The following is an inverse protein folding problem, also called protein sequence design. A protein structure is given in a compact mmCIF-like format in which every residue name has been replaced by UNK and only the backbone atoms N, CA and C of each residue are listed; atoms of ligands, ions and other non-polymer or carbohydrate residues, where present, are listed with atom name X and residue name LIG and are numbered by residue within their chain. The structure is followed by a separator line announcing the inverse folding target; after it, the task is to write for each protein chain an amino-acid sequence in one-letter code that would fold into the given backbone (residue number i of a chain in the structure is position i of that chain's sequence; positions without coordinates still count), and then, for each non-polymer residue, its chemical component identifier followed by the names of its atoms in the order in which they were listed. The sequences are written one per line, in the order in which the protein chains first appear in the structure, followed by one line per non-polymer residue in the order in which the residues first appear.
data_IF_433073982354
#
_entry.id   IF_433073982354
#
_cell.length_a   1.000
_cell.length_b   1.000
_cell.length_c   1.000
_cell.angle_alpha   90.00
_cell.angle_beta   90.00
_cell.angle_gamma   90.00
#
_symmetry.space_group_name_H-M   'P 1'
#
loop_
_entity.id
_entity.type
_entity.pdbx_description
1 polymer ?
#
# COMPACT_ATOMS: atom_id res chain seq x y z
N UNK A 1 -18.60 -14.88 35.98
CA UNK A 1 -18.10 -15.27 35.14
C UNK A 1 -19.05 -14.83 33.61
N UNK A 2 -18.82 -13.77 32.96
CA UNK A 2 -19.54 -13.44 32.04
C UNK A 2 -18.41 -13.30 31.05
N UNK A 3 -19.05 -14.52 30.22
CA UNK A 3 -18.47 -14.47 28.68
C UNK A 3 -18.87 -13.01 28.01
N UNK A 4 -17.65 -12.21 27.87
CA UNK A 4 -17.53 -11.56 26.91
C UNK A 4 -18.13 -12.24 24.96
N UNK A 5 -19.13 -11.68 25.44
CA UNK A 5 -19.64 -11.81 23.65
C UNK A 5 -19.07 -11.37 22.84
N UNK A 6 -18.11 -11.78 22.10
CA UNK A 6 -17.43 -11.28 20.93
C UNK A 6 -18.47 -10.55 20.30
N UNK A 7 -18.48 -8.83 19.82
CA UNK A 7 -19.19 -7.84 18.97
C UNK A 7 -18.78 -8.50 17.91
N UNK A 8 -20.13 -9.07 17.48
CA UNK A 8 -19.90 -9.43 15.76
C UNK A 8 -19.86 -7.98 14.93
N UNK A 9 -18.43 -7.31 15.11
CA UNK A 9 -18.05 -7.10 13.70
C UNK A 9 -16.60 -7.35 13.76
N UNK A 10 -16.47 -8.80 13.07
CA UNK A 10 -15.82 -9.05 12.23
C UNK A 10 -16.00 -8.62 10.58
N UNK A 11 -14.76 -8.05 10.27
CA UNK A 11 -14.94 -6.83 9.45
C UNK A 11 -15.17 -7.10 8.07
N UNK A 12 -15.94 -6.55 8.03
CA UNK A 12 -16.76 -6.62 6.39
C UNK A 12 -16.12 -6.72 5.55
N UNK A 13 -14.62 -6.52 5.63
CA UNK A 13 -13.89 -6.14 4.52
C UNK A 13 -12.43 -7.22 4.80
N UNK A 14 -11.59 -7.16 4.39
CA UNK A 14 -10.10 -7.55 4.35
C UNK A 14 -9.06 -7.63 3.06
N UNK A 15 -8.09 -6.86 3.59
CA UNK A 15 -6.87 -6.69 2.81
C UNK A 15 -6.31 -7.75 1.63
N UNK A 16 -6.51 -7.48 0.59
CA UNK A 16 -5.54 -8.35 -0.62
C UNK A 16 -4.91 -7.68 -1.74
N UNK A 17 -3.58 -7.71 -1.43
CA UNK A 17 -2.65 -6.83 -2.07
C UNK A 17 -2.36 -5.47 -1.81
N UNK A 18 -3.22 -4.55 -2.50
CA UNK A 18 -3.34 -3.18 -2.14
C UNK A 18 -4.82 -3.00 -1.76
N UNK A 19 -6.38 -3.68 -1.87
CA UNK A 19 -7.29 -3.61 -1.67
C UNK A 19 -8.01 -3.72 -1.05
N UNK A 20 -8.94 -2.97 -0.32
CA UNK A 20 -10.05 -3.67 0.64
C UNK A 20 -10.96 -4.04 0.19
N UNK A 21 -11.10 -5.56 0.25
CA UNK A 21 -12.48 -6.60 -0.40
C UNK A 21 -13.30 -7.17 0.77
N UNK A 22 -14.87 -6.98 0.14
CA UNK A 22 -16.09 -7.20 1.21
C UNK A 22 -15.34 -8.83 1.23
N UNK A 23 -15.29 -9.47 2.81
CA UNK A 23 -15.26 -11.12 2.41
C UNK A 23 -16.46 -11.44 1.97
N UNK A 24 -17.76 -11.30 1.63
CA UNK A 24 -18.83 -11.61 1.24
C UNK A 24 -18.81 -12.02 -0.57
N UNK A 25 -17.94 -10.73 -0.92
CA UNK A 25 -17.36 -11.14 -2.12
C UNK A 25 -16.08 -12.55 -2.55
N UNK A 26 -15.59 -12.57 -1.43
CA UNK A 26 -14.57 -13.42 -1.84
C UNK A 26 -15.41 -15.01 -1.56
N UNK A 27 -16.42 -15.35 -0.60
CA UNK A 27 -17.50 -16.05 -0.39
C UNK A 27 -18.25 -17.05 -1.89
N UNK A 28 -18.28 -15.78 -2.33
CA UNK A 28 -19.26 -16.03 -3.75
C UNK A 28 -18.60 -16.67 -4.89
N UNK A 29 -19.57 -17.70 -5.73
CA UNK A 29 -18.84 -18.27 -6.74
C UNK A 29 -18.65 -17.60 -7.74
N UNK A 30 -16.84 -17.70 -7.99
CA UNK A 30 -16.51 -16.94 -9.14
C UNK A 30 -16.68 -17.18 -10.76
N UNK A 31 -16.69 -17.20 -11.34
CA UNK A 31 -16.44 -17.17 -12.75
C UNK A 31 -15.55 -18.38 -13.82
N UNK A 32 -15.33 -18.35 -14.89
CA UNK A 32 -13.86 -18.77 -15.90
C UNK A 32 -13.47 -17.26 -15.91
N UNK A 33 -11.77 -18.10 -16.34
CA UNK A 33 -10.74 -17.16 -16.71
C UNK A 33 -11.06 -16.37 -17.83
N UNK A 34 -11.27 -17.07 -18.53
CA UNK A 34 -12.44 -17.19 -20.22
C UNK A 34 -13.49 -16.28 -19.63
N UNK A 35 -14.21 -16.09 -19.30
CA UNK A 35 -15.57 -15.29 -18.75
C UNK A 35 -14.93 -13.91 -17.82
N UNK A 36 -14.19 -13.88 -17.03
CA UNK A 36 -14.05 -12.86 -16.46
C UNK A 36 -12.86 -11.88 -17.54
N UNK A 37 -12.54 -12.14 -18.37
CA UNK A 37 -11.60 -11.25 -19.37
C UNK A 37 -12.25 -11.29 -20.51
N UNK A 38 -13.21 -11.64 -21.18
CA UNK A 38 -14.11 -11.65 -22.05
C UNK A 38 -14.20 -10.26 -22.82
N UNK A 39 -14.88 -9.15 -22.15
CA UNK A 39 -15.17 -7.81 -22.24
C UNK A 39 -14.23 -7.24 -22.88
N UNK A 40 -12.67 -7.52 -22.36
CA UNK A 40 -11.26 -6.81 -21.97
C UNK A 40 -10.31 -7.55 -23.76
N UNK A 41 -10.57 -9.00 -24.32
CA UNK A 41 -10.02 -9.64 -24.81
C UNK A 41 -10.49 -10.55 -25.77
N UNK A 42 -11.53 -9.80 -26.43
CA UNK A 42 -12.77 -10.54 -26.78
C UNK A 42 -12.26 -11.09 -28.27
N UNK A 43 -10.92 -10.75 -28.83
CA UNK A 43 -10.49 -11.69 -29.68
C UNK A 43 -9.78 -13.06 -29.47
N UNK A 44 -9.48 -13.49 -28.20
CA UNK A 44 -8.93 -14.45 -27.82
C UNK A 44 -7.33 -14.22 -26.99
N UNK A 45 -7.30 -15.60 -26.04
CA UNK A 45 -6.08 -15.55 -24.85
C UNK A 45 -5.07 -14.71 -24.74
N UNK A 46 -5.27 -13.89 -23.70
CA UNK A 46 -4.02 -12.98 -23.25
C UNK A 46 -4.14 -13.92 -22.35
N UNK A 47 -3.28 -15.31 -21.70
CA UNK A 47 -3.05 -15.57 -20.77
C UNK A 47 -1.55 -14.98 -20.32
N UNK A 48 -1.83 -14.90 -19.02
CA UNK A 48 -0.55 -13.89 -18.31
C UNK A 48 1.11 -14.94 -18.95
N UNK A 49 1.97 -14.57 -19.44
CA UNK A 49 3.21 -15.57 -19.94
C UNK A 49 3.29 -16.80 -18.64
N UNK A 50 2.70 -16.77 -18.04
CA UNK A 50 2.91 -18.28 -17.28
C UNK A 50 1.50 -18.71 -16.59
N UNK A 51 1.30 -19.39 -17.75
CA UNK A 51 -0.41 -20.01 -18.06
C UNK A 51 -0.22 -21.27 -16.23
N UNK A 52 0.91 -22.02 -16.34
CA UNK A 52 0.97 -23.01 -15.26
C UNK A 52 0.18 -22.51 -14.01
N UNK A 53 0.06 -21.55 -13.26
CA UNK A 53 -0.28 -21.40 -12.30
C UNK A 53 -1.35 -20.52 -12.01
N UNK A 54 -2.13 -20.66 -13.00
CA UNK A 54 -3.18 -19.10 -12.98
C UNK A 54 -4.64 -20.20 -12.90
N UNK A 55 -5.41 -20.50 -11.67
CA UNK A 55 -6.42 -20.90 -11.81
C UNK A 55 -7.39 -20.48 -12.73
N UNK A 56 -8.09 -22.22 -13.50
CA UNK A 56 -8.80 -21.85 -14.78
C UNK A 56 -10.50 -21.09 -14.03
N UNK A 57 -10.76 -21.17 -13.19
CA UNK A 57 -12.14 -20.98 -12.35
C UNK A 57 -11.83 -19.97 -10.96
N UNK A 58 -12.96 -19.16 -10.71
CA UNK A 58 -13.17 -18.58 -9.57
C UNK A 58 -12.80 -17.33 -9.35
N UNK A 59 -12.32 -16.63 -10.83
CA UNK A 59 -12.38 -15.39 -10.97
C UNK A 59 -13.49 -14.32 -10.30
N UNK A 60 -12.92 -13.34 -9.91
CA UNK A 60 -14.22 -12.64 -8.91
C UNK A 60 -13.09 -10.90 -9.51
N UNK A 61 -14.54 -9.98 -9.99
CA UNK A 61 -13.96 -8.57 -9.89
C UNK A 61 -14.03 -8.07 -8.37
N UNK A 62 -12.62 -7.63 -7.95
CA UNK A 62 -12.22 -7.04 -6.49
C UNK A 62 -12.81 -5.74 -6.66
N UNK A 63 -12.21 -4.87 -7.59
CA UNK A 63 -11.87 -3.60 -7.69
C UNK A 63 -11.89 -2.90 -9.23
N UNK A 64 -12.56 -2.20 -9.39
CA UNK A 64 -12.81 -1.06 -10.73
C UNK A 64 -12.76 0.05 -10.59
N UNK A 65 -12.10 0.65 -11.05
CA UNK A 65 -11.47 2.22 -11.16
C UNK A 65 -11.43 2.27 -12.93
N UNK A 66 -12.67 3.35 -12.76
CA UNK A 66 -12.68 4.52 -13.91
C UNK A 66 -12.97 6.01 -13.88
N UNK A 67 -11.92 6.64 -14.22
CA UNK A 67 -11.75 8.09 -13.75
C UNK A 67 -12.18 8.76 -15.69
N UNK A 68 -12.33 9.62 -15.63
CA UNK A 68 -12.38 10.64 -17.05
C UNK A 68 -11.11 10.72 -17.43
N UNK A 69 -10.37 10.79 -16.45
CA UNK A 69 -8.34 11.35 -16.86
C UNK A 69 -7.47 10.09 -16.80
N UNK A 70 -8.14 8.93 -16.35
CA UNK A 70 -7.49 7.75 -16.19
C UNK A 70 -8.15 6.36 -16.76
N UNK A 71 -7.32 5.88 -17.12
CA UNK A 71 -6.81 3.86 -17.87
C UNK A 71 -8.44 3.93 -16.65
N UNK A 72 -9.14 3.19 -17.59
CA UNK A 72 -10.10 1.69 -16.88
C UNK A 72 -9.16 0.79 -16.12
N UNK A 73 -9.41 -0.06 -15.22
CA UNK A 73 -8.52 -0.39 -14.27
C UNK A 73 -9.26 -1.52 -13.84
N UNK A 74 -8.96 -2.99 -13.82
CA UNK A 74 -10.39 -3.77 -13.06
C UNK A 74 -8.87 -4.76 -12.04
N UNK A 75 -9.19 -5.24 -11.34
CA UNK A 75 -8.58 -6.05 -10.03
C UNK A 75 -9.55 -7.09 -10.15
N UNK A 76 -8.84 -8.62 -10.91
CA UNK A 76 -9.26 -9.65 -10.77
C UNK A 76 -8.71 -10.45 -9.59
N UNK A 77 -9.22 -11.35 -9.03
CA UNK A 77 -9.19 -12.28 -7.81
C UNK A 77 -9.53 -13.56 -8.10
N UNK A 78 -8.78 -14.68 -7.98
CA UNK A 78 -8.91 -15.84 -8.14
C UNK A 78 -8.53 -17.01 -6.76
N UNK A 79 -9.30 -17.89 -5.36
CA UNK A 79 -8.09 -18.80 -4.92
C UNK A 79 -6.83 -19.37 -5.83
N UNK A 80 -6.24 -19.32 -4.90
CA UNK A 80 -4.90 -20.01 -5.58
C UNK A 80 -4.97 -21.80 -5.76
N UNK A 81 -4.81 -22.11 -6.47
CA UNK A 81 -4.58 -24.03 -6.75
C UNK A 81 -3.87 -24.33 -6.41
N UNK A 82 -2.59 -23.44 -6.21
CA UNK A 82 -0.99 -23.99 -5.49
C UNK A 82 -0.68 -23.90 -3.86
N UNK A 83 -1.29 -22.25 -3.59
CA UNK A 83 -0.88 -22.15 -2.19
C UNK A 83 -2.46 -22.10 -1.98
N UNK A 84 -3.06 -23.52 -0.50
CA UNK A 84 -4.61 -23.30 0.08
C UNK A 84 -4.32 -20.99 1.32
N UNK A 85 -5.58 -20.95 0.99
CA UNK A 85 -5.88 -19.75 1.49
C UNK A 85 -5.31 -18.65 1.00
N UNK A 86 -4.44 -18.52 -0.14
CA UNK A 86 -4.03 -17.41 -0.98
C UNK A 86 -4.54 -17.22 -2.42
N UNK A 87 -4.51 -16.15 -2.73
CA UNK A 87 -5.60 -15.61 -3.60
C UNK A 87 -4.44 -15.43 -5.02
N UNK A 88 -4.67 -14.95 -5.88
CA UNK A 88 -4.12 -14.93 -7.11
C UNK A 88 -5.24 -13.63 -7.75
N UNK A 89 -4.09 -12.47 -8.01
CA UNK A 89 -4.20 -11.52 -8.50
C UNK A 89 -3.44 -10.52 -9.64
N UNK A 90 -4.52 -10.12 -11.07
CA UNK A 90 -4.38 -9.72 -12.20
C UNK A 90 -4.35 -8.46 -11.97
N UNK A 91 -4.08 -7.48 -12.73
CA UNK A 91 -4.35 -6.58 -13.44
C UNK A 91 -5.17 -6.33 -14.69
N UNK A 92 -5.90 -5.83 -15.12
CA UNK A 92 -6.40 -5.66 -16.75
C UNK A 92 -6.54 -3.67 -16.38
N UNK A 93 -5.71 -2.97 -17.51
CA UNK A 93 -5.96 -2.24 -17.45
C UNK A 93 -6.11 -2.01 -19.04
N UNK A 94 -6.88 -0.38 -19.51
CA UNK A 94 -7.05 -0.19 -20.27
C UNK A 94 -6.93 1.14 -21.23
N UNK A 95 -5.58 1.03 -22.06
CA UNK A 95 -5.09 2.47 -22.78
C UNK A 95 -5.21 2.85 -23.87
N UNK A 96 -5.39 3.81 -24.35
CA UNK A 96 -5.25 4.32 -25.67
C UNK A 96 -4.81 3.39 -26.73
N UNK A 97 -3.40 2.89 -26.32
CA UNK A 97 -2.29 1.84 -27.18
C UNK A 97 -3.21 0.45 -27.35
N UNK A 98 -4.21 0.03 -26.24
CA UNK A 98 -4.76 -1.24 -26.40
C UNK A 98 -4.79 -1.63 -24.84
N UNK A 99 -5.61 -3.04 -24.79
CA UNK A 99 -5.45 -3.49 -22.83
C UNK A 99 -4.19 -4.07 -22.85
N UNK A 100 -3.94 -3.85 -21.40
CA UNK A 100 -2.79 -4.83 -20.73
C UNK A 100 -3.12 -5.58 -19.42
N UNK A 101 -2.51 -6.48 -19.50
CA UNK A 101 -2.46 -7.70 -18.34
C UNK A 101 -1.48 -7.70 -17.28
N UNK A 102 -0.88 -7.49 -16.21
CA UNK A 102 -0.12 -7.53 -14.96
C UNK A 102 0.18 -9.02 -15.30
N UNK A 103 1.40 -9.16 -14.66
CA UNK A 103 1.91 -10.48 -14.41
C UNK A 103 1.46 -10.87 -13.23
N UNK A 104 0.58 -11.79 -12.57
CA UNK A 104 -0.23 -13.01 -11.66
C UNK A 104 0.68 -12.40 -10.46
N UNK A 105 0.23 -12.39 -9.05
CA UNK A 105 0.84 -11.95 -7.72
C UNK A 105 -0.12 -12.84 -7.05
N UNK A 106 0.66 -13.65 -5.87
CA UNK A 106 -0.02 -14.39 -5.30
C UNK A 106 -0.34 -13.79 -3.55
N UNK A 107 -1.43 -13.59 -3.05
CA UNK A 107 -1.44 -12.33 -1.88
C UNK A 107 -1.91 -13.76 -0.75
N UNK A 108 -2.06 -12.73 0.58
CA UNK A 108 -3.14 -13.89 1.65
C UNK A 108 -3.96 -12.92 2.07
N UNK A 109 -5.23 -13.08 1.83
CA UNK A 109 -6.63 -12.30 2.70
C UNK A 109 -5.80 -11.66 4.46
N UNK A 110 -5.35 -10.12 4.65
CA UNK A 110 -5.34 -10.01 5.61
C UNK A 110 -6.64 -9.21 6.32
N UNK A 111 -5.95 -8.58 7.59
CA UNK A 111 -6.59 -7.66 8.16
C UNK A 111 -6.87 -6.67 7.72
N UNK A 112 -7.81 -5.16 7.69
CA UNK A 112 -7.56 -4.06 6.25
C UNK A 112 -6.35 -3.23 6.89
N UNK A 113 -6.10 -2.55 6.51
CA UNK A 113 -4.76 -1.67 6.94
C UNK A 113 -5.35 -0.70 8.52
N UNK A 114 -6.32 -0.68 8.56
CA UNK A 114 -6.85 0.62 10.15
C UNK A 114 -7.33 -0.23 11.16
N UNK A 115 -7.37 -2.00 10.75
CA UNK A 115 -7.29 -2.61 12.05
C UNK A 115 -5.94 -3.21 12.40
N UNK A 116 -5.18 -3.14 11.44
CA UNK A 116 -3.47 -3.43 11.26
C UNK A 116 -2.70 -2.49 12.28
N UNK A 117 -3.03 -0.69 11.48
CA UNK A 117 -2.73 0.17 12.57
C UNK A 117 -3.09 0.61 13.72
N UNK A 118 -3.82 0.28 14.54
CA UNK A 118 -4.64 0.50 15.71
C UNK A 118 -3.47 -0.03 17.01
N UNK A 119 -3.16 1.31 17.85
CA UNK A 119 -2.60 1.54 18.54
C UNK A 119 -0.87 1.88 17.83
N UNK A 120 -0.73 2.18 17.01
CA UNK A 120 0.50 2.30 16.06
C UNK A 120 0.51 3.42 16.16
N UNK A 121 1.23 4.88 16.37
CA UNK A 121 1.49 5.72 15.84
C UNK A 121 2.85 6.42 15.33
N UNK A 122 2.64 7.47 14.56
CA UNK A 122 4.12 7.61 13.39
C UNK A 122 3.99 8.77 13.79
N UNK A 123 5.42 9.31 14.15
CA UNK A 123 5.73 10.31 14.61
C UNK A 123 7.35 11.05 13.71
N UNK A 124 7.40 12.28 13.81
CA UNK A 124 8.85 12.92 13.02
C UNK A 124 9.51 12.42 14.21
N UNK A 125 11.03 11.96 14.01
CA UNK A 125 12.34 12.23 14.86
C UNK A 125 12.59 12.93 15.39
N UNK A 126 12.75 14.21 14.79
CA UNK A 126 12.73 15.47 15.03
C UNK A 126 11.59 16.43 14.31
N UNK A 127 11.68 17.29 15.41
CA UNK A 127 10.43 18.52 14.56
C UNK A 127 11.19 19.89 13.58
N UNK A 128 12.43 19.61 13.46
CA UNK A 128 12.92 20.31 12.36
C UNK A 128 14.41 19.22 12.41
N UNK A 129 14.59 19.70 10.39
CA UNK A 129 15.85 19.21 9.47
C UNK A 129 16.47 20.27 9.19
N UNK A 130 17.96 20.15 8.52
CA UNK A 130 18.48 21.04 7.70
C UNK A 130 19.25 20.57 6.80
N UNK A 131 19.63 20.99 5.45
CA UNK A 131 20.75 20.67 4.52
C UNK A 131 21.32 21.52 4.09
N UNK A 132 22.55 21.74 3.39
CA UNK A 132 22.86 22.59 2.25
C UNK A 132 22.21 22.41 0.87
N UNK A 133 21.88 23.27 0.23
CA UNK A 133 21.55 23.01 -1.07
C UNK A 133 21.92 22.17 -1.69
N UNK A 134 21.45 21.27 -2.76
CA UNK A 134 21.72 19.82 -3.20
C UNK A 134 22.23 18.73 -2.55
N UNK A 135 22.14 18.76 -1.12
CA UNK A 135 22.57 18.00 -0.17
C UNK A 135 21.07 16.84 0.01
N UNK A 136 21.74 15.94 0.80
CA UNK A 136 20.83 14.56 1.02
C UNK A 136 20.63 14.44 2.93
N UNK A 137 19.63 15.48 3.64
CA UNK A 137 19.27 14.77 4.63
C UNK A 137 18.76 13.64 5.07
N UNK A 138 19.36 13.15 6.44
CA UNK A 138 18.51 12.13 6.97
C UNK A 138 17.51 12.21 7.54
N UNK A 139 16.31 12.35 6.84
CA UNK A 139 14.80 12.61 7.27
C UNK A 139 14.33 11.29 7.88
N UNK A 140 13.76 10.86 8.95
CA UNK A 140 13.41 10.14 9.60
C UNK A 140 11.88 10.21 10.14
N UNK A 141 10.76 9.05 10.69
CA UNK A 141 10.14 9.37 11.13
C UNK A 141 10.27 8.07 12.25
N UNK A 142 9.61 7.98 13.25
CA UNK A 142 9.57 6.88 14.48
C UNK A 142 8.14 6.49 14.52
N UNK A 143 8.12 5.02 13.83
CA UNK A 143 6.77 4.59 14.24
C UNK A 143 7.08 3.81 15.91
N UNK A 144 6.11 3.72 16.54
CA UNK A 144 5.62 3.60 18.23
C UNK A 144 4.82 2.32 18.47
N UNK A 145 4.82 1.22 19.23
CA UNK A 145 3.80 0.69 19.62
C UNK A 145 3.11 1.30 20.99
N UNK A 146 1.86 2.02 20.63
CA UNK A 146 1.59 2.62 21.72
C UNK A 146 0.49 1.51 22.50
N UNK A 147 -0.10 0.22 21.72
CA UNK A 147 -0.65 -0.59 22.64
C UNK A 147 -0.10 -1.38 23.79
N UNK A 148 -0.23 -2.13 24.33
CA UNK A 148 -0.36 -3.18 25.63
C UNK A 148 -0.35 -4.36 24.58
N UNK A 149 -0.27 -4.74 23.52
CA UNK A 149 0.30 -5.81 22.77
C UNK A 149 1.60 -6.07 22.03
N UNK A 150 1.89 -7.02 22.06
CA UNK A 150 3.30 -7.35 21.20
C UNK A 150 2.51 -7.49 19.28
N UNK A 151 3.52 -6.78 18.43
CA UNK A 151 3.17 -6.25 17.11
C UNK A 151 3.72 -7.42 16.68
N UNK A 152 3.47 -8.07 15.61
CA UNK A 152 4.17 -8.81 14.60
C UNK A 152 3.66 -8.30 13.08
N UNK A 153 4.81 -7.77 12.41
CA UNK A 153 4.43 -7.37 10.84
C UNK A 153 3.68 -8.59 10.17
N UNK A 154 3.06 -8.33 8.97
CA UNK A 154 2.54 -9.31 7.97
C UNK A 154 3.18 -9.19 6.73
N UNK A 155 2.50 -9.99 5.71
CA UNK A 155 3.82 -10.35 4.15
C UNK A 155 3.68 -8.44 3.74
N UNK A 156 3.05 -7.86 3.65
CA UNK A 156 2.60 -6.24 3.40
C UNK A 156 2.96 -5.52 4.30
N UNK A 157 3.74 -5.70 5.40
CA UNK A 157 3.83 -4.52 6.38
C UNK A 157 5.16 -4.19 5.64
N UNK A 158 5.67 -3.48 5.16
CA UNK A 158 7.13 -2.83 4.46
C UNK A 158 7.41 -1.78 5.54
N UNK A 159 8.09 -1.27 5.00
CA UNK A 159 9.16 0.42 6.16
C UNK A 159 8.80 1.05 5.38
N UNK A 160 8.13 0.92 3.94
CA UNK A 160 8.62 2.25 2.92
C UNK A 160 7.95 3.53 3.66
N UNK A 161 8.31 4.35 3.84
CA UNK A 161 7.47 5.80 4.17
C UNK A 161 7.93 6.90 2.78
N UNK A 162 6.45 7.28 2.69
CA UNK A 162 6.44 8.41 1.41
C UNK A 162 6.23 9.57 2.50
N UNK A 163 7.81 10.23 2.08
CA UNK A 163 7.78 11.54 2.04
C UNK A 163 7.26 12.57 1.54
N UNK A 164 6.74 13.97 1.80
CA UNK A 164 6.29 14.89 0.49
C UNK A 164 6.70 16.02 1.47
N UNK A 165 7.35 17.00 0.35
CA UNK A 165 7.71 17.89 0.35
C UNK A 165 6.25 19.48 0.39
N UNK A 166 6.06 20.39 1.24
CA UNK A 166 5.03 20.95 1.37
C UNK A 166 5.43 22.67 1.18
N UNK A 167 5.30 23.34 0.57
CA UNK A 167 5.84 24.74 0.63
C UNK A 167 5.28 25.42 1.86
N UNK A 168 5.06 27.06 2.46
CA UNK A 168 5.13 26.90 4.15
C UNK A 168 3.23 27.66 3.86
N UNK A 169 2.53 27.35 2.93
CA UNK A 169 0.99 26.81 2.85
C UNK A 169 0.87 25.98 2.63
N UNK A 170 1.68 24.98 2.65
CA UNK A 170 1.16 23.53 3.07
C UNK A 170 0.78 22.64 1.76
N UNK A 171 1.08 23.83 0.35
CA UNK A 171 0.68 23.15 -0.97
C UNK A 171 1.81 22.27 -1.45
N UNK A 172 1.72 21.07 -1.92
CA UNK A 172 2.50 20.02 -2.13
C UNK A 172 4.22 20.67 -3.26
N UNK A 173 4.52 20.38 -3.22
CA UNK A 173 5.68 20.45 -4.29
C UNK A 173 6.47 19.19 -4.75
N UNK A 174 6.22 19.22 -6.23
CA UNK A 174 6.62 17.76 -6.60
C UNK A 174 5.52 16.62 -7.16
N UNK A 175 5.37 15.56 -7.48
CA UNK A 175 4.52 14.82 -7.89
C UNK A 175 4.55 13.89 -6.51
N UNK A 176 5.92 13.96 -5.53
CA UNK A 176 5.84 12.84 -4.54
C UNK A 176 5.94 11.74 -5.36
N UNK A 177 6.29 11.29 -6.39
CA UNK A 177 6.41 10.13 -7.06
C UNK A 177 7.88 9.28 -6.62
N UNK A 178 7.75 8.48 -6.24
CA UNK A 178 9.10 7.67 -6.15
C UNK A 178 8.87 6.22 -6.60
N UNK A 179 9.66 5.98 -6.91
CA UNK A 179 10.12 4.59 -7.23
C UNK A 179 10.16 3.88 -6.39
N UNK A 180 8.50 2.73 -6.55
CA UNK A 180 8.80 1.44 -4.91
C UNK A 180 10.41 0.79 -5.56
N UNK A 181 10.98 0.64 -4.63
CA UNK A 181 11.92 -0.21 -4.34
C UNK A 181 11.44 -0.97 -3.14
N UNK A 182 11.81 -2.35 -3.36
CA UNK A 182 11.79 -2.94 -2.22
C UNK A 182 11.99 -2.74 -0.64
N UNK A 183 11.04 -2.30 0.14
CA UNK A 183 11.47 -1.68 1.79
C UNK A 183 11.52 -2.83 2.42
N UNK A 184 12.50 -2.99 3.21
CA UNK A 184 12.23 -4.35 4.29
C UNK A 184 11.29 -4.28 4.64
N UNK A 185 10.82 -5.37 5.65
CA UNK A 185 9.91 -5.91 6.67
C UNK A 185 9.71 -4.18 7.63
N UNK A 186 8.91 -4.30 8.32
CA UNK A 186 9.03 -3.95 9.75
C UNK A 186 8.95 -4.72 10.58
N UNK A 187 10.52 -4.26 11.86
CA UNK A 187 10.21 -5.18 12.58
C UNK A 187 8.98 -5.32 13.50
N UNK A 188 9.30 -6.67 14.50
CA UNK A 188 8.01 -6.79 15.61
C UNK A 188 8.31 -5.50 16.31
N UNK A 189 7.44 -5.49 17.42
CA UNK A 189 7.31 -4.30 18.15
C UNK A 189 6.51 -4.50 19.53
N UNK A 190 7.24 -4.45 20.44
CA UNK A 190 6.91 -4.82 21.78
C UNK A 190 6.10 -3.69 22.09
N UNK A 191 5.43 -3.59 23.48
CA UNK A 191 4.73 -2.52 24.06
C UNK A 191 5.72 -1.14 24.11
N UNK A 192 5.03 -0.13 23.80
CA UNK A 192 6.19 1.05 24.00
C UNK A 192 7.72 0.94 23.24
N UNK A 193 7.63 -0.09 22.26
CA UNK A 193 8.85 -0.43 21.25
C UNK A 193 9.02 0.99 19.97
N UNK A 194 10.28 1.41 19.09
CA UNK A 194 10.25 2.35 18.19
C UNK A 194 10.86 1.79 17.81
N UNK A 195 10.56 2.05 16.46
CA UNK A 195 11.68 1.71 15.10
C UNK A 195 11.72 3.13 14.30
N UNK A 196 12.90 3.28 13.99
CA UNK A 196 13.11 4.91 13.15
C UNK A 196 13.16 3.94 11.69
N UNK A 197 12.37 4.69 10.77
CA UNK A 197 12.28 4.64 9.72
C UNK A 197 12.53 6.04 8.67
N UNK A 198 13.45 5.59 7.33
CA UNK A 198 13.65 6.71 6.74
C UNK A 198 12.59 7.45 5.60
N UNK A 199 11.95 8.70 5.97
CA UNK A 199 11.06 9.41 5.28
C UNK A 199 11.13 9.47 3.42
N UNK A 200 12.65 9.65 3.07
CA UNK A 200 12.82 10.31 1.95
C UNK A 200 14.28 9.50 1.16
N UNK A 201 14.42 8.12 1.47
CA UNK A 201 14.91 7.57 0.88
C UNK A 201 15.18 7.86 -0.89
N UNK A 202 16.33 8.42 -1.44
CA UNK A 202 16.41 8.30 -2.86
C UNK A 202 15.59 9.57 -3.18
N UNK A 203 14.71 10.47 -2.68
CA UNK A 203 14.10 11.66 -3.01
C UNK A 203 14.46 12.28 -4.00
N UNK A 204 14.59 12.52 -5.49
CA UNK A 204 15.30 13.56 -6.20
C UNK A 204 14.78 14.66 -5.91
N UNK A 205 13.43 14.96 -5.67
CA UNK A 205 12.45 16.24 -5.23
C UNK A 205 13.30 17.14 -4.34
N UNK A 206 14.12 16.61 -3.49
CA UNK A 206 14.55 17.34 -1.93
C UNK A 206 15.99 17.90 -2.69
N UNK A 207 16.82 17.58 -4.02
CA UNK A 207 18.06 17.77 -4.15
C UNK A 207 17.76 19.01 -5.05
N UNK A 208 16.33 18.96 -5.62
CA UNK A 208 16.09 20.44 -6.30
C UNK A 208 15.65 21.63 -5.74
N UNK A 209 15.75 21.55 -4.49
CA UNK A 209 15.26 22.27 -3.78
C UNK A 209 16.23 23.55 -4.12
N UNK A 210 15.52 25.22 -4.27
CA UNK A 210 16.10 26.13 -3.28
C UNK A 210 16.23 26.26 -2.30
N UNK A 211 17.69 27.29 -1.55
CA UNK A 211 17.55 27.45 -0.70
C UNK A 211 16.07 28.20 0.21
N UNK A 212 15.64 28.01 1.62
CA UNK A 212 14.37 27.94 2.06
C UNK A 212 13.62 27.53 3.48
N UNK A 213 12.30 27.44 3.77
CA UNK A 213 11.93 27.08 4.34
C UNK A 213 10.84 25.92 4.07
N UNK A 214 10.64 24.91 3.90
CA UNK A 214 9.37 24.02 3.94
C UNK A 214 9.33 23.32 5.10
N UNK A 215 7.93 22.80 4.75
CA UNK A 215 7.26 21.57 5.40
C UNK A 215 6.96 20.16 5.06
N UNK A 216 7.52 19.23 6.08
CA UNK A 216 7.40 18.11 5.50
C UNK A 216 6.23 17.05 6.34
N UNK A 217 5.54 16.29 5.35
CA UNK A 217 4.55 15.33 5.54
C UNK A 217 4.95 13.75 5.34
N UNK A 218 4.45 12.70 6.05
CA UNK A 218 4.88 11.38 5.90
C UNK A 218 3.98 10.78 6.28
N UNK A 219 4.04 9.42 5.63
CA UNK A 219 3.08 8.48 5.25
C UNK A 219 3.61 6.76 5.20
N UNK A 220 3.56 5.93 6.14
CA UNK A 220 4.11 4.70 6.11
C UNK A 220 2.48 4.22 5.40
N UNK A 221 3.28 3.83 4.21
CA UNK A 221 2.26 3.35 2.95
C UNK A 221 1.72 2.13 3.04
N UNK A 222 2.29 0.81 3.72
CA UNK A 222 1.95 -0.56 4.01
C UNK A 222 0.48 -0.30 4.79
N UNK A 223 0.43 0.93 6.14
CA UNK A 223 -0.17 0.72 7.28
C UNK A 223 -1.61 1.72 6.69
N UNK A 224 -1.01 2.44 5.71
CA UNK A 224 -1.60 3.87 5.64
C UNK A 224 -1.38 4.64 6.79
N UNK A 225 -0.41 4.88 7.24
CA UNK A 225 -0.55 5.40 8.66
C UNK A 225 0.60 6.99 8.66
N UNK A 226 0.00 8.13 8.82
CA UNK A 226 0.11 9.61 8.28
C UNK A 226 1.22 9.64 10.19
N UNK A 227 2.30 10.52 9.38
CA UNK A 227 3.31 11.31 10.80
C UNK A 227 2.40 12.41 11.40
N UNK A 228 2.52 12.17 12.84
CA UNK A 228 1.71 13.50 13.47
C UNK A 228 2.39 14.88 13.28
N UNK A 229 1.71 15.59 12.45
CA UNK A 229 2.06 16.88 11.88
C UNK A 229 3.06 16.99 10.83
N UNK A 230 3.65 18.24 10.38
CA UNK A 230 4.51 18.36 9.86
C UNK A 230 5.93 18.41 10.72
N UNK A 231 7.06 18.15 10.41
CA UNK A 231 8.28 18.43 10.79
C UNK A 231 8.84 19.90 9.36
N UNK A 232 9.56 21.04 10.19
CA UNK A 232 10.02 21.91 9.60
C UNK A 232 11.54 20.99 8.59
N UNK A 233 11.90 21.91 7.37
CA UNK A 233 13.11 21.18 6.70
C UNK A 233 13.71 22.67 6.23
N UNK A 234 14.62 23.12 6.90
CA UNK A 234 15.57 24.25 6.18
C UNK A 234 16.70 24.16 5.19
N UNK A 235 16.68 24.32 3.93
CA UNK A 235 17.81 24.53 3.36
C UNK A 235 18.85 25.58 2.89
N UNK A 236 20.26 25.76 3.34
CA UNK A 236 21.03 26.71 3.43
C UNK A 236 22.01 27.21 2.09
#
# INVERSE_FOLDING_TARGET
MGKQEATASESQYVQLGNWDVTTSLLEKPGVSWQDAIADWFPNGSLAPRRREHLPLKGWRVLYTSRSDWSEEVIILGAPSTEEPGRWVLVQLSRHETGNQITSPAVFRPLPVQEVRRQGLRLGWSRPEFSMACGGSPNITVVLVNESDIHREPVEEDDSHVQGLVLDLHGQRIGDGSFVHGMAPPIPELGPGQRVELPAFRNNPELTGLPAGQYQLAAILTSLNLRAEGSARLTIR
#
